data_IF_216701332454
#
_entry.id   IF_216701332454
#
_cell.length_a   1.000
_cell.length_b   1.000
_cell.length_c   1.000
_cell.angle_alpha   90.00
_cell.angle_beta   90.00
_cell.angle_gamma   90.00
#
_symmetry.space_group_name_H-M   'P 1'
#
loop_
_entity.id
_entity.type
_entity.pdbx_description
1 polymer ?
#
# COMPACT_ATOMS: atom_id res chain seq x y z
N UNK A 1 4.73 19.67 -19.33
CA UNK A 1 6.09 19.32 -18.54
C UNK A 1 7.06 17.76 -19.73
N UNK A 2 6.67 16.63 -19.23
CA UNK A 2 7.87 16.07 -19.37
C UNK A 2 7.50 16.08 -21.38
N UNK A 3 6.84 15.67 -22.14
CA UNK A 3 6.81 16.08 -23.22
C UNK A 3 7.14 17.04 -23.84
N UNK A 4 7.49 18.45 -23.54
CA UNK A 4 8.13 19.66 -23.70
C UNK A 4 9.39 19.52 -23.51
N UNK A 5 10.03 19.30 -21.95
CA UNK A 5 11.36 18.84 -21.92
C UNK A 5 11.86 17.69 -23.07
N UNK A 6 11.60 16.74 -23.39
CA UNK A 6 11.74 15.45 -24.39
C UNK A 6 10.39 15.52 -25.17
N UNK A 7 11.10 15.87 -26.43
CA UNK A 7 9.72 16.28 -27.73
C UNK A 7 9.83 15.23 -28.51
N UNK A 8 11.05 14.14 -28.45
CA UNK A 8 11.42 13.28 -29.01
C UNK A 8 10.54 11.64 -28.83
N UNK A 9 10.17 12.01 -27.12
CA UNK A 9 9.41 11.09 -26.22
C UNK A 9 8.00 11.18 -26.57
N UNK A 10 7.21 10.62 -26.77
CA UNK A 10 5.64 9.95 -26.94
C UNK A 10 5.52 9.03 -26.30
N UNK A 11 4.62 9.45 -25.04
CA UNK A 11 4.06 9.07 -24.04
C UNK A 11 2.15 9.13 -24.24
N UNK A 12 1.52 8.00 -24.09
CA UNK A 12 0.41 7.65 -24.31
C UNK A 12 -0.09 7.03 -23.04
N UNK A 13 -1.29 7.31 -22.86
CA UNK A 13 -1.75 6.81 -21.49
C UNK A 13 -2.81 5.55 -21.74
N UNK A 14 -2.27 4.26 -20.56
CA UNK A 14 -3.17 3.22 -21.02
C UNK A 14 -3.94 3.06 -19.21
N UNK A 15 -5.01 3.07 -19.39
CA UNK A 15 -5.87 2.50 -18.27
C UNK A 15 -5.37 1.36 -17.69
N UNK A 16 -5.28 1.59 -16.40
CA UNK A 16 -5.19 0.52 -15.53
C UNK A 16 -6.48 -0.68 -16.05
N UNK A 17 -6.34 -2.23 -16.01
CA UNK A 17 -7.75 -2.98 -16.22
C UNK A 17 -8.46 -3.49 -15.09
N UNK A 18 -9.31 -3.73 -14.84
CA UNK A 18 -9.78 -4.50 -13.45
C UNK A 18 -9.24 -4.87 -12.72
N UNK A 19 -8.72 -6.21 -13.17
CA UNK A 19 -8.16 -7.34 -12.81
C UNK A 19 -6.11 -7.18 -13.87
N UNK A 20 -5.53 -6.18 -12.62
CA UNK A 20 -4.26 -5.63 -13.14
C UNK A 20 -3.07 -6.62 -12.87
N UNK A 21 -3.57 -7.34 -11.98
CA UNK A 21 -2.40 -8.52 -11.80
C UNK A 21 -2.23 -9.48 -12.56
N UNK A 22 -3.61 -9.54 -13.01
CA UNK A 22 -3.60 -11.15 -14.01
C UNK A 22 -3.51 -10.73 -15.51
N UNK A 23 -3.91 -9.44 -15.62
CA UNK A 23 -4.11 -8.98 -16.76
C UNK A 23 -2.60 -8.44 -17.79
N UNK A 24 -1.73 -7.84 -16.75
CA UNK A 24 -0.39 -7.52 -16.77
C UNK A 24 0.27 -8.37 -17.01
N UNK A 25 0.61 -9.43 -16.39
CA UNK A 25 1.34 -10.68 -16.10
C UNK A 25 0.87 -11.61 -17.46
N UNK A 26 -0.31 -11.73 -18.19
CA UNK A 26 -0.58 -11.91 -19.40
C UNK A 26 0.08 -11.19 -20.43
N UNK A 27 -0.33 -9.66 -20.59
CA UNK A 27 0.90 -8.74 -21.74
C UNK A 27 1.81 -9.11 -20.74
N UNK A 28 2.50 -9.28 -20.40
CA UNK A 28 4.20 -8.89 -20.42
C UNK A 28 4.44 -10.47 -21.02
N UNK A 29 3.88 -11.62 -20.62
CA UNK A 29 4.09 -12.89 -21.21
C UNK A 29 3.81 -13.09 -23.02
N UNK A 30 2.80 -11.99 -23.53
CA UNK A 30 2.42 -11.70 -24.57
C UNK A 30 3.58 -10.51 -25.24
N UNK A 31 4.45 -9.90 -24.95
CA UNK A 31 4.73 -9.15 -25.18
C UNK A 31 4.71 -7.54 -25.51
N UNK A 32 3.42 -7.55 -25.30
CA UNK A 32 2.60 -6.14 -25.34
C UNK A 32 1.83 -5.47 -23.61
N UNK A 33 2.85 -5.68 -22.82
CA UNK A 33 2.65 -4.78 -21.83
C UNK A 33 3.47 -3.37 -21.86
N UNK A 34 2.63 -1.91 -21.52
CA UNK A 34 3.13 -0.98 -21.50
C UNK A 34 4.96 -1.31 -20.80
N UNK A 35 5.61 -0.29 -21.77
CA UNK A 35 6.94 0.34 -21.17
C UNK A 35 7.21 0.62 -19.73
N UNK A 36 6.21 1.37 -19.42
CA UNK A 36 6.27 2.00 -17.86
C UNK A 36 4.83 1.55 -17.20
N UNK A 37 4.91 1.38 -15.83
CA UNK A 37 3.40 1.20 -15.28
C UNK A 37 3.89 1.54 -13.88
N UNK A 38 2.44 0.90 -13.15
CA UNK A 38 2.40 1.70 -11.97
C UNK A 38 2.09 0.16 -11.30
N UNK A 39 2.06 -0.08 -9.71
CA UNK A 39 1.94 -0.37 -9.34
C UNK A 39 1.85 -1.21 -7.58
N UNK A 40 1.08 -1.77 -6.93
CA UNK A 40 0.97 -1.89 -5.64
C UNK A 40 1.91 -3.30 -5.57
N UNK A 41 1.90 -3.42 -3.70
CA UNK A 41 3.14 -4.26 -3.23
C UNK A 41 2.51 -5.61 -3.50
N UNK A 42 1.28 -6.15 -3.81
CA UNK A 42 1.03 -7.31 -3.90
C UNK A 42 1.66 -8.06 -5.22
N UNK A 43 1.69 -7.97 -5.88
CA UNK A 43 2.13 -8.22 -7.64
C UNK A 43 3.31 -7.71 -7.95
N UNK A 44 3.51 -6.52 -8.04
CA UNK A 44 4.95 -5.74 -7.99
C UNK A 44 6.32 -7.16 -8.00
N UNK A 45 6.67 -7.27 -6.78
CA UNK A 45 7.83 -8.12 -6.25
C UNK A 45 7.01 -9.85 -7.11
N UNK A 46 6.40 -10.37 -7.34
CA UNK A 46 5.71 -11.38 -8.05
C UNK A 46 6.39 -11.14 -9.36
N UNK A 47 5.96 -10.30 -10.13
CA UNK A 47 6.34 -10.05 -11.76
C UNK A 47 8.23 -9.78 -11.49
N UNK A 48 8.47 -9.22 -10.66
CA UNK A 48 10.06 -9.39 -10.92
C UNK A 48 11.07 -10.39 -10.50
N UNK A 49 10.37 -11.17 -9.40
CA UNK A 49 10.85 -13.08 -9.46
C UNK A 49 10.69 -13.56 -10.76
N UNK A 50 9.78 -13.35 -10.92
CA UNK A 50 8.86 -13.97 -12.47
C UNK A 50 10.20 -13.78 -13.88
N UNK A 51 10.42 -12.37 -13.61
CA UNK A 51 11.91 -11.81 -14.54
C UNK A 51 11.07 -10.83 -15.82
N UNK A 52 10.15 -10.74 -15.44
CA UNK A 52 9.26 -9.43 -16.35
C UNK A 52 9.60 -8.05 -16.31
N UNK A 53 10.75 -8.05 -15.19
CA UNK A 53 11.30 -6.24 -14.65
C UNK A 53 11.97 -5.86 -14.87
N UNK A 54 12.90 -4.80 -15.74
CA UNK A 54 13.96 -4.30 -15.97
C UNK A 54 14.57 -4.32 -14.53
N UNK A 55 16.37 -4.47 -14.66
CA UNK A 55 16.98 -4.06 -13.85
C UNK A 55 17.09 -2.30 -13.70
N UNK A 56 16.84 -1.89 -12.87
CA UNK A 56 16.81 -0.20 -13.09
C UNK A 56 17.83 0.03 -12.30
N UNK A 57 18.70 -0.80 -11.68
CA UNK A 57 19.75 -0.45 -11.01
C UNK A 57 20.99 0.61 -11.80
N UNK A 58 21.49 0.59 -13.09
CA UNK A 58 22.39 1.14 -13.77
C UNK A 58 22.02 2.47 -14.74
N UNK A 59 20.51 2.73 -14.97
CA UNK A 59 19.52 4.02 -14.76
C UNK A 59 19.89 4.95 -13.36
N UNK A 60 19.58 4.33 -12.39
CA UNK A 60 19.79 4.44 -11.16
C UNK A 60 21.34 5.56 -10.80
N UNK A 61 22.55 4.79 -11.23
CA UNK A 61 23.47 5.27 -10.98
C UNK A 61 23.91 6.16 -11.66
N UNK A 62 23.32 5.81 -13.14
CA UNK A 62 23.82 7.04 -13.79
C UNK A 62 23.01 8.50 -13.65
N UNK A 63 21.41 8.72 -13.50
CA UNK A 63 20.99 9.39 -13.68
C UNK A 63 20.07 9.99 -12.25
N UNK A 64 20.42 9.50 -11.20
CA UNK A 64 19.56 9.95 -9.83
C UNK A 64 20.93 10.12 -8.68
N UNK A 65 20.54 11.26 -8.47
CA UNK A 65 21.91 11.44 -7.23
C UNK A 65 21.13 11.20 -6.02
N UNK A 66 22.10 11.28 -4.70
CA UNK A 66 22.01 10.33 -3.22
C UNK A 66 20.52 11.47 -2.78
N UNK A 67 20.64 12.80 -2.97
CA UNK A 67 20.05 13.51 -2.28
C UNK A 67 19.11 13.17 -2.82
N UNK A 68 18.03 12.78 -3.84
CA UNK A 68 16.87 12.23 -4.17
C UNK A 68 16.71 10.98 -3.85
N UNK A 69 17.39 9.91 -3.43
CA UNK A 69 17.27 8.50 -3.06
C UNK A 69 16.83 9.29 -1.55
N UNK A 70 17.79 10.10 -0.64
CA UNK A 70 17.35 10.04 0.51
C UNK A 70 16.27 10.93 0.99
N UNK A 71 15.26 11.42 0.23
CA UNK A 71 14.03 12.38 0.46
C UNK A 71 13.24 11.02 0.15
N UNK A 72 13.21 9.54 -0.38
CA UNK A 72 12.60 8.28 -0.19
C UNK A 72 12.29 7.93 1.44
N UNK A 73 11.09 7.38 1.44
CA UNK A 73 10.92 6.42 2.25
C UNK A 73 12.04 5.39 2.14
N UNK A 74 13.09 4.84 3.16
CA UNK A 74 14.49 3.89 2.92
C UNK A 74 13.94 2.87 3.41
N UNK A 75 12.54 2.46 4.00
CA UNK A 75 12.39 0.83 3.74
C UNK A 75 11.12 0.34 2.67
N UNK A 76 10.54 1.67 1.91
CA UNK A 76 10.14 1.16 0.89
C UNK A 76 10.96 1.27 -0.46
N UNK A 77 12.23 2.08 -0.45
CA UNK A 77 12.98 1.98 -1.65
C UNK A 77 13.85 0.96 -1.58
N UNK A 78 14.29 0.17 0.16
CA UNK A 78 15.02 -1.26 0.03
C UNK A 78 13.57 -2.58 -0.16
N UNK A 79 12.48 -2.16 -0.08
CA UNK A 79 11.59 -2.87 -0.58
C UNK A 79 11.16 -3.42 -2.33
N UNK A 80 11.60 -2.54 -2.95
CA UNK A 80 12.41 -2.33 -4.71
C UNK A 80 13.29 -3.08 -5.01
N UNK A 81 14.11 -4.04 -4.26
CA UNK A 81 14.73 -5.16 -4.39
C UNK A 81 14.67 -6.56 -4.42
N UNK A 82 14.74 -7.19 -5.30
CA UNK A 82 14.82 -8.79 -5.06
C UNK A 82 15.80 -9.21 -3.89
N UNK A 83 15.90 -10.42 -3.53
CA UNK A 83 16.64 -10.89 -2.54
C UNK A 83 18.25 -10.91 -3.18
N UNK A 84 18.16 -11.15 -4.68
CA UNK A 84 19.16 -11.62 -5.84
C UNK A 84 19.72 -10.02 -5.94
N UNK A 85 19.27 -9.08 -5.72
CA UNK A 85 19.46 -7.23 -6.00
C UNK A 85 19.20 -6.88 -6.61
N UNK A 86 18.24 -7.29 -7.50
CA UNK A 86 17.23 -6.90 -8.80
C UNK A 86 16.49 -5.53 -8.42
N UNK A 87 16.81 -4.27 -8.56
CA UNK A 87 16.14 -3.30 -8.02
C UNK A 87 15.18 -3.25 -9.36
N UNK A 88 13.97 -3.25 -9.11
CA UNK A 88 12.91 -3.41 -9.69
C UNK A 88 11.50 -2.61 -10.15
N UNK A 89 12.08 -1.84 -9.35
CA UNK A 89 10.96 -0.01 -9.43
C UNK A 89 11.39 0.75 -8.35
N UNK A 90 11.11 2.09 -8.49
CA UNK A 90 11.21 3.04 -7.81
C UNK A 90 10.00 3.71 -7.40
N UNK A 91 9.86 4.48 -5.84
CA UNK A 91 8.96 5.10 -5.01
C UNK A 91 8.48 6.19 -6.21
N UNK A 92 7.04 5.80 -6.14
CA UNK A 92 6.06 6.78 -6.72
C UNK A 92 5.34 7.75 -5.28
N UNK A 93 5.04 7.32 -4.58
CA UNK A 93 4.09 7.56 -3.27
C UNK A 93 4.35 6.88 -1.97
N UNK A 94 4.31 6.97 -0.92
CA UNK A 94 4.14 5.80 -0.23
C UNK A 94 2.57 6.82 0.85
N UNK A 95 1.86 5.53 1.12
CA UNK A 95 0.57 5.55 1.93
C UNK A 95 0.67 4.83 3.61
N UNK A 96 0.45 5.62 4.29
CA UNK A 96 0.74 5.36 5.87
C UNK A 96 -0.93 5.40 6.17
N UNK A 97 -0.82 4.37 7.18
CA UNK A 97 -1.74 3.60 7.35
C UNK A 97 -2.29 4.47 8.80
N UNK A 98 -3.56 5.47 9.19
CA UNK A 98 -3.85 6.15 9.86
C UNK A 98 -5.42 5.25 10.71
N UNK A 99 -5.89 5.60 11.84
CA UNK A 99 -6.97 5.32 12.04
C UNK A 99 -8.03 6.82 11.89
N UNK A 100 -8.58 7.12 11.04
CA UNK A 100 -9.65 8.14 10.79
C UNK A 100 -10.94 7.80 11.88
N UNK A 101 -11.63 9.25 12.67
CA UNK A 101 -12.57 9.01 13.03
C UNK A 101 -13.30 10.33 13.23
N UNK A 102 -14.56 10.24 13.48
CA UNK A 102 -15.62 11.53 13.53
C UNK A 102 -15.69 12.10 14.88
N UNK A 103 -14.91 13.53 15.13
CA UNK A 103 -15.09 14.15 16.22
C UNK A 103 -16.45 14.23 16.74
N UNK A 104 -17.71 14.85 15.80
CA UNK A 104 -18.63 15.32 16.52
C UNK A 104 -19.45 14.10 17.13
N UNK A 105 -19.45 12.65 16.22
CA UNK A 105 -19.77 11.83 17.00
C UNK A 105 -19.15 11.06 18.43
N UNK A 106 -17.58 10.76 18.52
CA UNK A 106 -17.23 11.11 19.85
C UNK A 106 -17.56 11.88 21.06
N UNK A 107 -17.76 13.39 20.41
CA UNK A 107 -18.35 14.19 21.49
C UNK A 107 -19.77 14.05 21.13
N UNK A 108 -20.52 13.80 20.62
CA UNK A 108 -21.69 13.68 20.87
C UNK A 108 -22.18 12.55 22.09
N UNK A 109 -21.43 10.98 21.76
CA UNK A 109 -21.29 10.25 22.87
C UNK A 109 -20.56 10.28 23.94
N UNK A 110 -19.88 11.23 24.30
CA UNK A 110 -18.94 11.58 25.58
C UNK A 110 -17.75 10.41 24.98
N UNK A 111 -17.21 9.93 24.31
CA UNK A 111 -16.13 9.16 24.08
C UNK A 111 -14.87 9.98 23.88
N UNK A 112 -13.73 9.86 24.77
CA UNK A 112 -12.29 10.31 24.50
C UNK A 112 -11.82 9.82 23.10
N UNK A 113 -11.38 10.99 22.35
CA UNK A 113 -10.31 10.52 21.50
C UNK A 113 -9.38 9.92 21.49
N UNK A 114 -8.96 9.57 20.37
CA UNK A 114 -8.01 8.11 19.79
C UNK A 114 -6.65 9.29 20.29
N UNK A 115 -5.74 8.58 20.76
CA UNK A 115 -4.48 8.81 21.03
C UNK A 115 -3.38 8.09 21.05
N UNK A 116 -2.12 8.08 20.70
CA UNK A 116 -0.52 7.42 20.54
C UNK A 116 -0.56 6.28 21.88
N UNK A 117 -1.47 6.52 23.07
CA UNK A 117 -1.36 5.19 24.42
C UNK A 117 -2.71 4.69 24.06
N UNK A 118 -3.81 4.37 23.34
CA UNK A 118 -5.03 3.72 23.22
C UNK A 118 -4.24 2.26 22.95
N UNK A 119 -4.93 0.80 23.83
CA UNK A 119 -4.51 -0.22 23.36
C UNK A 119 -5.62 -0.74 22.31
N UNK A 120 -5.57 -1.86 21.85
CA UNK A 120 -6.79 -2.82 21.09
C UNK A 120 -7.82 -2.76 21.58
N UNK A 121 -7.71 -2.64 23.36
CA UNK A 121 -9.05 -2.97 24.26
C UNK A 121 -9.77 -1.86 24.28
N UNK A 122 -8.70 -0.19 24.53
CA UNK A 122 -9.31 1.05 24.55
C UNK A 122 -10.56 1.35 23.21
N UNK A 123 -9.31 0.89 22.48
CA UNK A 123 -10.48 0.96 21.19
C UNK A 123 -11.74 0.38 20.68
N UNK A 124 -11.75 -0.88 21.08
CA UNK A 124 -12.44 -1.86 20.91
C UNK A 124 -13.57 -1.79 21.99
N UNK A 125 -13.67 -0.64 22.90
CA UNK A 125 -14.49 -0.56 24.08
C UNK A 125 -14.92 1.23 23.47
N UNK A 126 -14.21 2.01 23.12
CA UNK A 126 -15.00 2.83 22.48
C UNK A 126 -15.82 2.75 21.00
N UNK A 127 -15.46 1.73 20.32
CA UNK A 127 -16.29 1.49 19.22
C UNK A 127 -17.52 0.76 19.45
N UNK A 128 -17.80 0.02 20.66
CA UNK A 128 -18.71 -0.40 20.95
C UNK A 128 -19.50 0.50 21.34
N UNK A 129 -19.04 1.83 22.39
CA UNK A 129 -19.57 2.78 23.02
C UNK A 129 -20.17 3.51 22.06
N UNK A 130 -19.76 3.35 20.54
CA UNK A 130 -20.47 4.31 19.40
C UNK A 130 -21.24 3.25 18.75
N UNK A 131 -21.49 2.23 18.36
CA UNK A 131 -22.38 1.49 18.07
C UNK A 131 -23.72 1.31 18.30
N UNK A 132 -24.23 1.50 17.91
CA UNK A 132 -26.40 1.71 17.82
C UNK A 132 -26.65 0.70 16.47
N UNK A 133 -27.77 0.30 17.41
CA UNK A 133 -28.56 -0.94 16.94
C UNK A 133 -29.53 -0.29 15.85
N UNK A 134 -29.90 -0.77 14.45
CA UNK A 134 -30.71 -0.15 13.57
C UNK A 134 -32.39 -0.47 13.97
N UNK A 135 -32.65 -0.46 15.56
CA UNK A 135 -33.89 -1.02 15.89
C UNK A 135 -34.46 0.80 16.70
N UNK A 136 -33.88 1.60 16.77
CA UNK A 136 -34.03 2.46 17.77
C UNK A 136 -34.28 3.87 16.78
N UNK A 137 -33.85 3.80 15.37
CA UNK A 137 -33.98 5.38 15.33
C UNK A 137 -34.59 4.94 13.84
N UNK A 138 -34.81 3.90 13.12
CA UNK A 138 -35.95 3.82 11.76
C UNK A 138 -34.89 4.33 10.57
N UNK A 139 -33.91 4.23 10.47
CA UNK A 139 -32.72 4.99 9.62
C UNK A 139 -31.42 4.32 9.97
N UNK A 140 -30.24 3.94 9.22
CA UNK A 140 -29.05 2.64 9.24
C UNK A 140 -28.22 3.07 10.25
N UNK A 141 -27.89 1.83 11.04
CA UNK A 141 -27.54 2.12 12.14
C UNK A 141 -26.31 2.46 11.67
N UNK A 142 -25.41 2.96 13.35
CA UNK A 142 -24.44 3.40 13.40
C UNK A 142 -23.69 2.39 14.33
N UNK A 143 -22.05 2.22 13.34
CA UNK A 143 -21.01 1.23 13.73
C UNK A 143 -20.26 2.08 13.97
N UNK A 144 -19.53 1.77 15.19
CA UNK A 144 -18.19 2.31 15.64
C UNK A 144 -17.02 2.65 15.02
N UNK A 145 -16.79 1.31 14.53
CA UNK A 145 -15.69 0.87 13.55
C UNK A 145 -15.82 0.22 11.97
N UNK A 146 -15.33 0.70 11.33
CA UNK A 146 -15.38 -0.11 9.75
C UNK A 146 -13.32 -0.81 9.48
N UNK A 147 -13.19 -2.01 9.54
CA UNK A 147 -11.80 -2.59 9.42
C UNK A 147 -12.44 -3.34 8.54
N UNK A 148 -11.43 -2.99 7.29
CA UNK A 148 -11.28 -3.84 5.97
C UNK A 148 -10.81 -5.09 6.28
N UNK A 149 -11.35 -6.36 5.89
CA UNK A 149 -10.42 -7.67 5.88
C UNK A 149 -10.00 -8.31 4.75
N UNK A 150 -9.29 -7.41 4.45
CA UNK A 150 -7.80 -8.19 3.06
C UNK A 150 -6.53 -8.24 3.74
N UNK A 151 -6.05 -8.88 2.96
CA UNK A 151 -4.55 -9.39 3.56
C UNK A 151 -3.37 -8.56 4.22
N UNK A 152 -3.34 -7.38 3.18
CA UNK A 152 -2.67 -5.97 3.44
C UNK A 152 -2.76 -5.18 5.07
N UNK A 153 -4.04 -5.70 5.23
CA UNK A 153 -5.14 -4.65 6.39
C UNK A 153 -4.51 -5.60 7.87
N UNK A 154 -4.99 -6.73 7.24
CA UNK A 154 -5.27 -7.91 8.59
C UNK A 154 -3.31 -8.30 9.08
N UNK A 155 -2.42 -8.20 8.32
CA UNK A 155 -0.61 -8.21 8.31
C UNK A 155 -0.69 -7.40 9.24
N UNK A 156 -0.87 -6.09 9.33
CA UNK A 156 -0.93 -4.84 10.23
C UNK A 156 -1.09 -5.48 11.83
N UNK A 157 -2.26 -5.39 11.74
CA UNK A 157 -2.57 -6.31 13.02
C UNK A 157 -1.87 -7.09 13.66
N UNK A 158 -1.34 -8.31 12.58
CA UNK A 158 -1.49 -9.60 13.22
C UNK A 158 0.15 -8.91 13.56
N UNK A 159 1.01 -8.50 12.96
CA UNK A 159 2.31 -7.52 13.61
C UNK A 159 2.53 -6.87 14.99
N UNK A 160 1.17 -6.08 15.05
CA UNK A 160 0.75 -5.32 16.31
C UNK A 160 0.90 -5.84 16.93
N UNK A 161 0.88 -7.02 17.41
CA UNK A 161 0.21 -8.07 18.37
C UNK A 161 1.66 -9.16 18.53
N UNK A 162 2.70 -8.77 18.18
CA UNK A 162 4.26 -9.26 17.85
C UNK A 162 4.31 -11.03 17.04
N UNK A 163 2.81 -11.10 16.10
CA UNK A 163 2.69 -12.08 15.18
C UNK A 163 3.61 -11.91 13.80
N UNK A 164 4.08 -12.92 13.26
CA UNK A 164 3.69 -12.64 12.16
C UNK A 164 3.57 -13.72 10.96
N UNK A 165 3.12 -13.56 9.84
CA UNK A 165 2.62 -13.83 8.76
C UNK A 165 3.43 -15.06 8.15
N UNK A 166 4.50 -14.56 7.97
CA UNK A 166 5.54 -15.19 6.99
C UNK A 166 7.07 -15.88 8.38
N UNK A 167 8.11 -16.51 8.63
CA UNK A 167 8.87 -16.75 9.22
C UNK A 167 9.61 -15.58 9.10
N UNK A 168 10.20 -14.96 10.27
CA UNK A 168 10.77 -13.44 10.15
C UNK A 168 12.69 -13.54 9.65
N UNK A 169 12.94 -14.41 9.18
CA UNK A 169 13.79 -15.67 9.22
C UNK A 169 14.19 -16.24 7.71
N UNK A 170 12.82 -16.47 7.16
CA UNK A 170 12.68 -17.22 6.27
C UNK A 170 11.52 -16.71 5.51
N UNK A 171 11.24 -15.70 4.23
CA UNK A 171 10.28 -15.13 3.86
C UNK A 171 9.56 -15.82 2.96
N UNK A 172 10.25 -17.16 2.23
CA UNK A 172 9.73 -18.01 1.96
C UNK A 172 8.98 -19.22 2.32
N UNK A 173 9.09 -19.40 3.95
CA UNK A 173 8.42 -19.94 4.37
C UNK A 173 7.49 -19.60 5.49
#
# INVERSE_FOLDING_TARGET
EFHEMHPNIKVFYVPDPDDVGEKMLSDMRAGTAPDVFQGCCDFLPVWAQAGYMLDLRPFVAADLDQATIDEWDQAQYRAFFTEDGLQFALPKYHGALALYYNKSLFDEYGVDYPDAAWTYTDYTTAMQRLTRDRSATGQGGLWGSMVDIDWERLQVHVNGWGGHLVDPGDSRR
#
